data_IF_339009941976
#
_entry.id   IF_339009941976
#
_cell.length_a   1.000
_cell.length_b   1.000
_cell.length_c   1.000
_cell.angle_alpha   90.00
_cell.angle_beta   90.00
_cell.angle_gamma   90.00
#
_symmetry.space_group_name_H-M   'P 1'
#
loop_
_entity.id
_entity.type
_entity.pdbx_description
1 polymer ?
#
# COMPACT_ATOMS: atom_id res chain seq x y z
N UNK A 1 12.30 36.27 -3.31
CA UNK A 1 13.42 36.76 -2.80
C UNK A 1 13.36 36.82 -1.26
N UNK A 2 12.75 35.33 -0.89
CA UNK A 2 12.60 35.33 0.83
C UNK A 2 13.41 34.25 1.36
N UNK A 3 14.23 33.38 1.02
CA UNK A 3 15.12 32.40 1.41
C UNK A 3 16.69 32.76 1.13
N UNK A 4 16.92 33.58 0.31
CA UNK A 4 18.17 34.10 0.11
C UNK A 4 18.45 34.91 1.23
N UNK A 5 17.46 35.69 1.98
CA UNK A 5 18.15 36.68 3.12
C UNK A 5 18.46 35.64 4.69
N UNK A 6 17.91 34.52 5.00
CA UNK A 6 18.24 33.73 5.93
C UNK A 6 19.61 32.96 6.34
N UNK A 7 20.21 32.57 4.97
CA UNK A 7 21.83 32.14 4.94
C UNK A 7 22.27 33.63 4.82
N UNK A 8 22.36 34.16 4.59
CA UNK A 8 22.88 35.95 4.30
C UNK A 8 23.14 36.30 5.96
N UNK A 9 21.73 36.31 6.92
CA UNK A 9 21.78 37.04 8.22
C UNK A 9 22.43 35.45 9.07
N UNK A 10 22.69 34.20 8.70
CA UNK A 10 23.15 33.13 9.38
C UNK A 10 24.65 33.32 9.47
N UNK A 11 25.09 33.63 8.29
CA UNK A 11 26.50 34.55 7.92
C UNK A 11 27.07 35.51 8.51
N UNK A 12 25.99 36.69 8.60
CA UNK A 12 26.49 37.82 9.34
C UNK A 12 26.39 37.80 10.70
N UNK A 13 25.34 37.22 11.41
CA UNK A 13 25.35 36.54 13.30
C UNK A 13 27.03 35.50 13.22
N UNK A 14 27.22 34.55 12.35
CA UNK A 14 28.31 34.49 12.57
C UNK A 14 29.92 35.49 12.46
N UNK A 15 29.25 36.34 12.03
CA UNK A 15 30.50 37.62 11.46
C UNK A 15 30.94 38.60 12.35
N UNK A 16 29.26 38.75 13.32
CA UNK A 16 28.97 39.94 14.00
C UNK A 16 27.88 38.97 15.13
N UNK A 17 28.37 39.12 16.28
CA UNK A 17 27.64 38.88 17.30
C UNK A 17 26.81 39.35 17.85
N UNK A 18 26.91 40.60 18.08
CA UNK A 18 26.00 42.33 18.36
C UNK A 18 25.17 42.30 17.87
N UNK A 19 24.66 41.79 16.50
CA UNK A 19 23.40 41.87 15.92
C UNK A 19 22.41 40.64 16.51
N UNK A 20 22.79 39.26 17.24
CA UNK A 20 22.05 38.98 18.48
C UNK A 20 21.04 40.10 19.10
N UNK A 21 21.58 40.57 19.89
CA UNK A 21 21.44 41.64 20.68
C UNK A 21 20.37 42.95 20.28
N UNK A 22 20.53 42.95 18.92
CA UNK A 22 19.62 43.98 18.17
C UNK A 22 17.95 43.73 18.38
N UNK A 23 17.51 44.87 19.14
CA UNK A 23 16.30 45.00 19.27
C UNK A 23 15.11 45.72 18.14
N UNK A 24 14.06 45.03 17.86
CA UNK A 24 12.92 46.12 17.20
C UNK A 24 12.59 47.21 18.08
N UNK A 25 11.73 47.76 17.48
CA UNK A 25 10.74 48.87 18.18
C UNK A 25 9.61 48.48 18.97
N UNK A 26 9.32 47.23 19.11
CA UNK A 26 8.33 46.15 19.86
C UNK A 26 8.94 45.68 20.90
N UNK A 27 10.65 46.01 21.09
CA UNK A 27 11.59 44.97 22.06
C UNK A 27 12.13 43.78 21.81
N UNK A 28 11.80 42.99 20.53
CA UNK A 28 11.32 41.94 19.82
C UNK A 28 12.64 41.69 19.36
N UNK A 29 13.27 40.47 20.04
CA UNK A 29 14.81 40.16 19.06
C UNK A 29 14.61 39.42 18.24
N UNK A 30 15.87 38.88 17.36
CA UNK A 30 15.42 38.49 15.95
C UNK A 30 15.31 37.12 16.47
N UNK A 31 14.94 36.15 17.62
CA UNK A 31 14.82 35.00 17.90
C UNK A 31 13.00 35.36 18.04
N UNK A 32 12.69 36.00 18.63
CA UNK A 32 11.45 36.08 18.43
C UNK A 32 10.45 36.19 17.16
N UNK A 33 11.20 36.96 16.39
CA UNK A 33 10.81 37.26 15.22
C UNK A 33 10.65 35.98 14.14
N UNK A 34 12.19 34.85 14.61
CA UNK A 34 12.56 33.37 13.91
C UNK A 34 11.05 32.59 14.40
N UNK A 35 10.78 32.61 15.42
CA UNK A 35 10.17 31.53 16.01
C UNK A 35 8.64 32.12 15.64
N UNK A 36 8.48 33.16 15.45
CA UNK A 36 6.96 33.58 14.74
C UNK A 36 7.56 33.13 13.37
N UNK A 37 8.11 33.40 12.43
CA UNK A 37 8.42 33.13 11.34
C UNK A 37 8.52 31.77 10.48
N UNK A 38 8.89 30.92 12.02
CA UNK A 38 9.63 29.20 11.46
C UNK A 38 10.40 28.92 10.69
N UNK A 39 11.48 29.78 10.80
CA UNK A 39 13.10 30.02 10.21
C UNK A 39 13.88 28.90 10.93
N UNK A 40 13.63 27.90 10.44
CA UNK A 40 14.42 26.84 10.83
C UNK A 40 16.10 26.63 11.22
N UNK A 41 16.77 27.82 9.91
CA UNK A 41 18.62 28.13 10.26
C UNK A 41 19.00 28.70 11.29
N UNK A 42 17.67 29.37 12.16
CA UNK A 42 18.28 30.65 12.84
C UNK A 42 17.72 30.06 14.13
N UNK A 43 16.94 28.89 13.96
CA UNK A 43 16.49 28.18 15.42
C UNK A 43 17.80 27.13 15.71
N UNK A 44 18.38 26.41 14.33
CA UNK A 44 19.12 26.03 15.15
C UNK A 44 20.76 26.90 15.68
N UNK A 45 20.89 28.16 15.76
CA UNK A 45 21.78 28.85 16.39
C UNK A 45 21.05 28.92 17.98
N UNK A 46 20.00 28.37 18.33
CA UNK A 46 19.43 28.54 19.73
C UNK A 46 19.86 27.30 20.55
N UNK A 47 20.58 26.31 19.82
CA UNK A 47 21.15 24.99 20.29
C UNK A 47 22.68 25.17 20.57
N UNK A 48 23.08 26.23 20.17
CA UNK A 48 24.02 26.35 21.03
C UNK A 48 23.77 26.87 22.59
N UNK A 49 24.21 26.26 23.27
CA UNK A 49 23.75 26.34 24.37
C UNK A 49 24.06 27.58 25.49
N UNK A 50 25.30 28.54 25.02
CA UNK A 50 25.56 29.64 25.93
C UNK A 50 24.52 30.86 25.16
N UNK A 51 23.66 30.82 24.08
CA UNK A 51 23.42 31.57 23.55
C UNK A 51 21.39 31.62 24.18
N UNK A 52 21.25 30.33 23.99
CA UNK A 52 19.91 29.38 25.00
C UNK A 52 19.78 30.51 26.59
N UNK A 53 20.95 29.98 27.29
CA UNK A 53 20.75 30.19 28.59
C UNK A 53 20.11 31.92 28.62
N UNK A 54 20.84 32.80 28.03
CA UNK A 54 20.50 34.39 27.74
C UNK A 54 19.58 34.88 27.31
N UNK A 55 18.94 34.24 26.41
CA UNK A 55 17.41 34.44 25.83
C UNK A 55 16.49 33.88 26.38
N UNK A 56 16.37 32.68 27.28
CA UNK A 56 15.21 32.02 27.68
C UNK A 56 14.55 32.85 29.07
N UNK A 57 15.34 34.18 29.56
CA UNK A 57 15.17 35.21 30.41
C UNK A 57 14.18 36.73 30.08
N UNK A 58 14.16 36.66 27.84
CA UNK A 58 13.84 38.02 27.07
C UNK A 58 12.32 37.87 27.43
N UNK A 59 12.01 38.93 27.70
CA UNK A 59 10.29 39.41 27.48
C UNK A 59 10.19 40.52 26.80
N UNK A 60 9.02 40.78 25.95
CA UNK A 60 8.77 41.53 24.63
C UNK A 60 8.11 42.56 25.32
N UNK A 61 7.61 43.85 24.60
CA UNK A 61 6.67 44.66 25.43
C UNK A 61 5.42 44.69 25.88
N UNK A 62 4.84 43.29 25.48
CA UNK A 62 4.11 42.72 26.11
C UNK A 62 3.68 41.86 27.12
N UNK A 63 4.59 41.71 28.10
CA UNK A 63 4.70 40.72 28.94
C UNK A 63 5.45 39.31 28.19
N UNK A 64 5.52 38.93 27.16
CA UNK A 64 5.70 38.10 26.41
C UNK A 64 6.64 37.05 26.16
N UNK A 65 6.80 35.71 26.87
CA UNK A 65 8.06 35.33 26.61
C UNK A 65 8.25 34.39 24.90
N UNK A 66 9.25 33.42 25.15
CA UNK A 66 9.42 33.05 23.45
C UNK A 66 8.74 31.40 23.15
N UNK A 67 8.31 31.22 24.48
CA UNK A 67 7.59 30.15 24.44
C UNK A 67 5.99 30.13 24.01
N UNK A 68 5.49 31.42 23.96
CA UNK A 68 4.09 32.22 23.66
C UNK A 68 4.05 31.60 21.90
N UNK A 69 4.87 31.76 21.34
CA UNK A 69 4.84 31.13 19.69
C UNK A 69 5.74 30.14 19.67
N UNK A 70 5.86 28.98 20.26
CA UNK A 70 5.82 27.44 20.07
C UNK A 70 4.77 26.89 18.59
N UNK A 71 5.73 26.36 17.83
CA UNK A 71 5.23 25.79 16.43
C UNK A 71 4.50 24.85 17.17
N UNK A 72 2.59 24.96 15.94
CA UNK A 72 2.15 23.79 15.68
C UNK A 72 2.71 22.43 15.77
N UNK A 73 2.85 21.52 16.24
CA UNK A 73 3.51 19.84 16.28
C UNK A 73 3.91 19.66 15.32
N UNK A 74 5.32 19.78 14.78
CA UNK A 74 5.85 19.24 13.75
C UNK A 74 7.10 18.23 14.06
N UNK A 75 7.06 17.31 14.18
CA UNK A 75 7.52 16.13 14.15
C UNK A 75 8.88 16.50 14.34
N UNK A 76 9.96 17.09 13.56
CA UNK A 76 11.39 17.77 13.72
C UNK A 76 11.49 19.02 14.54
N UNK A 77 10.52 20.35 14.44
CA UNK A 77 10.53 20.69 15.47
C UNK A 77 9.67 20.96 16.47
N UNK A 78 9.65 19.64 16.87
CA UNK A 78 8.62 19.29 18.26
C UNK A 78 9.95 18.58 19.10
N UNK A 79 11.04 17.71 18.58
CA UNK A 79 12.21 17.58 19.08
C UNK A 79 12.78 18.85 19.50
N UNK A 80 13.47 19.67 18.51
CA UNK A 80 14.21 20.95 18.67
C UNK A 80 13.30 21.51 20.09
N UNK A 81 12.27 21.73 19.89
CA UNK A 81 11.40 22.46 20.80
C UNK A 81 11.71 22.18 22.28
N UNK A 82 11.37 20.73 22.65
CA UNK A 82 10.98 20.61 23.75
C UNK A 82 12.71 20.62 24.58
N UNK A 83 13.68 20.75 23.70
CA UNK A 83 14.97 21.46 24.42
C UNK A 83 15.45 22.82 24.76
N UNK A 84 13.93 23.54 24.20
CA UNK A 84 14.47 25.19 24.46
C UNK A 84 12.97 25.13 25.92
N UNK A 85 11.70 24.36 25.72
CA UNK A 85 11.25 24.14 26.71
C UNK A 85 12.05 23.90 28.35
N UNK A 86 13.11 22.84 28.31
CA UNK A 86 13.60 22.56 29.39
C UNK A 86 14.54 23.30 29.84
N UNK A 87 15.23 24.21 28.63
CA UNK A 87 16.19 25.42 29.28
C UNK A 87 15.75 26.67 29.36
N UNK A 88 14.12 26.83 29.71
CA UNK A 88 13.46 28.17 29.85
C UNK A 88 13.38 27.18 31.17
N UNK A 89 13.50 28.38 32.31
CA UNK A 89 13.50 28.41 33.58
C UNK A 89 11.97 28.28 34.52
N UNK A 90 11.46 27.33 35.42
CA UNK A 90 10.18 26.82 35.67
C UNK A 90 9.07 28.12 35.85
N UNK A 91 9.76 29.39 36.48
CA UNK A 91 8.56 31.07 36.64
C UNK A 91 8.56 31.17 35.32
N UNK A 92 8.97 30.90 34.29
CA UNK A 92 8.87 31.33 32.85
C UNK A 92 7.62 31.24 32.19
N UNK A 93 7.43 29.36 32.43
CA UNK A 93 6.21 28.57 31.97
C UNK A 93 4.86 28.99 32.64
N UNK A 94 5.26 30.02 33.53
CA UNK A 94 3.38 29.92 34.76
C UNK A 94 3.57 31.78 34.67
N UNK A 95 4.85 32.32 34.04
CA UNK A 95 4.52 33.77 33.85
C UNK A 95 3.26 34.41 33.36
N UNK A 96 2.44 34.88 33.83
CA UNK A 96 1.56 35.98 32.90
C UNK A 96 2.02 37.06 32.28
N UNK A 97 1.27 37.13 30.63
CA UNK A 97 1.37 38.37 30.61
C UNK A 97 0.93 39.47 30.67
N UNK A 98 1.22 40.76 30.23
CA UNK A 98 0.44 41.79 30.70
C UNK A 98 -1.01 41.57 30.65
N UNK A 99 -1.81 40.35 30.05
CA UNK A 99 -3.15 40.39 30.34
C UNK A 99 -3.51 39.47 31.09
N UNK A 100 -2.48 38.48 31.91
CA UNK A 100 -2.77 37.20 32.78
C UNK A 100 -3.02 36.14 32.46
N UNK A 101 -2.77 36.10 31.30
CA UNK A 101 -2.23 34.72 30.43
C UNK A 101 -0.91 34.38 30.54
N UNK A 102 -1.24 32.92 30.96
CA UNK A 102 0.14 31.95 30.65
C UNK A 102 0.58 31.41 29.03
N UNK A 103 1.58 31.11 29.24
CA UNK A 103 2.36 31.41 27.27
C UNK A 103 1.23 29.67 26.91
N UNK A 104 1.06 29.03 27.69
CA UNK A 104 0.34 27.89 27.22
C UNK A 104 -0.94 28.31 27.08
N UNK A 105 -2.09 29.00 27.72
CA UNK A 105 -2.92 29.32 27.82
C UNK A 105 -3.45 29.90 26.08
N UNK A 106 -2.25 31.12 26.17
CA UNK A 106 -2.23 32.30 24.99
C UNK A 106 -2.46 31.00 23.63
N UNK A 107 -1.22 30.34 23.33
CA UNK A 107 -0.90 29.47 22.49
C UNK A 107 -2.37 28.30 22.01
N UNK A 108 -3.09 27.79 23.47
CA UNK A 108 -4.22 26.84 23.06
C UNK A 108 -5.34 28.10 22.10
N UNK A 109 -5.51 29.55 22.59
CA UNK A 109 -6.00 30.41 22.36
C UNK A 109 -6.10 30.43 21.08
N UNK A 110 -4.99 30.86 20.36
CA UNK A 110 -4.41 31.09 19.14
C UNK A 110 -4.70 30.16 18.32
N UNK A 111 -4.40 29.10 18.76
CA UNK A 111 -4.80 27.61 17.49
C UNK A 111 -5.65 26.97 18.05
N UNK A 112 -6.65 27.61 18.16
CA UNK A 112 -8.01 27.12 18.68
C UNK A 112 -9.07 26.71 17.40
N UNK A 113 -8.86 27.36 16.18
CA UNK A 113 -9.39 27.37 15.18
C UNK A 113 -8.53 26.39 14.21
N UNK A 114 -7.19 26.54 14.27
CA UNK A 114 -6.41 25.76 13.24
C UNK A 114 -6.50 24.32 14.12
N UNK A 115 -6.51 23.77 15.29
CA UNK A 115 -7.00 22.55 16.40
C UNK A 115 -8.56 21.93 15.80
N UNK A 116 -9.80 22.75 15.63
CA UNK A 116 -10.74 22.23 15.11
C UNK A 116 -10.74 22.07 13.50
N UNK A 117 -10.28 22.61 12.71
CA UNK A 117 -9.72 22.15 11.86
C UNK A 117 -9.22 20.64 11.38
N UNK A 118 -8.07 20.75 11.99
CA UNK A 118 -7.02 20.00 12.28
C UNK A 118 -7.86 18.43 13.05
N UNK A 119 -8.56 18.70 13.43
CA UNK A 119 -9.43 17.49 14.53
C UNK A 119 -10.25 17.02 13.06
N UNK A 120 -10.91 18.01 12.59
CA UNK A 120 -11.93 17.65 11.68
C UNK A 120 -11.36 16.90 10.41
N UNK A 121 -9.97 17.63 9.88
CA UNK A 121 -8.97 16.91 8.44
C UNK A 121 -8.53 15.12 9.10
N UNK A 122 -8.37 15.19 10.23
CA UNK A 122 -7.58 13.63 10.98
C UNK A 122 -8.80 13.21 11.14
N UNK A 123 -10.40 13.52 11.60
CA UNK A 123 -11.28 12.73 11.60
C UNK A 123 -11.78 11.94 10.37
N UNK A 124 -11.59 13.15 8.85
CA UNK A 124 -11.86 12.65 7.49
C UNK A 124 -11.09 11.79 7.02
N UNK A 125 -9.82 12.08 7.14
CA UNK A 125 -8.71 10.89 6.60
C UNK A 125 -9.09 9.25 7.18
N UNK A 126 -9.10 9.37 8.83
CA UNK A 126 -9.57 8.51 9.76
C UNK A 126 -10.54 7.64 8.52
N UNK A 127 -12.04 8.25 8.48
CA UNK A 127 -13.22 7.57 8.22
C UNK A 127 -12.79 7.23 6.72
N UNK A 128 -11.89 8.10 5.62
CA UNK A 128 -11.99 7.40 4.04
C UNK A 128 -10.48 6.32 4.23
N UNK A 129 -9.56 6.24 5.44
CA UNK A 129 -8.54 4.98 5.34
C UNK A 129 -9.42 3.64 5.62
N UNK A 130 -10.58 4.05 6.70
CA UNK A 130 -11.08 3.11 7.29
C UNK A 130 -12.40 2.24 6.38
N UNK A 131 -12.43 3.06 5.17
CA UNK A 131 -13.44 2.73 4.20
C UNK A 131 -12.47 1.51 2.92
N UNK A 132 -10.94 2.53 2.81
CA UNK A 132 -10.36 1.32 1.94
C UNK A 132 -9.87 -0.14 3.03
N UNK A 133 -9.53 0.13 4.42
CA UNK A 133 -9.31 -1.03 4.91
C UNK A 133 -10.37 -2.11 5.17
N UNK A 134 -11.84 -1.73 5.36
CA UNK A 134 -12.97 -2.64 5.39
C UNK A 134 -12.88 -3.32 3.68
N UNK A 135 -12.47 -2.55 2.52
CA UNK A 135 -12.65 -3.27 1.56
C UNK A 135 -11.65 -4.07 0.92
N UNK A 136 -10.16 -4.38 1.56
CA UNK A 136 -9.57 -4.55 1.47
C UNK A 136 -9.49 -5.88 2.28
N UNK A 137 -10.01 -5.69 3.78
CA UNK A 137 -10.61 -6.90 4.29
C UNK A 137 -11.91 -7.77 3.70
N UNK A 138 -12.73 -7.50 2.94
CA UNK A 138 -13.48 -8.01 2.24
C UNK A 138 -13.11 -8.78 1.18
N UNK A 139 -12.22 -8.19 0.17
CA UNK A 139 -11.91 -8.73 -0.87
C UNK A 139 -10.69 -10.16 -0.55
N UNK A 140 -9.67 -9.58 0.31
CA UNK A 140 -8.27 -10.22 -0.26
C UNK A 140 -8.87 -11.62 0.95
N UNK A 141 -9.76 -12.41 1.85
CA UNK A 141 -9.98 -13.97 2.11
C UNK A 141 -10.53 -14.62 0.85
N UNK A 142 -11.64 -13.54 0.19
CA UNK A 142 -12.12 -14.00 -1.01
C UNK A 142 -11.03 -14.61 -2.05
N UNK A 143 -10.01 -13.65 -2.62
CA UNK A 143 -9.30 -14.29 -3.38
C UNK A 143 -8.26 -15.15 -3.00
N UNK A 144 -8.21 -15.42 -1.59
CA UNK A 144 -7.25 -16.44 -1.39
C UNK A 144 -7.77 -18.14 -0.94
N UNK A 145 -9.12 -17.56 -0.75
CA UNK A 145 -10.47 -18.51 -0.87
C UNK A 145 -10.72 -19.59 -2.53
N UNK A 146 -10.85 -18.65 -3.32
CA UNK A 146 -11.04 -19.29 -5.04
C UNK A 146 -8.80 -19.82 -5.33
N UNK A 147 -8.19 -18.66 -4.91
CA UNK A 147 -6.52 -19.70 -4.85
C UNK A 147 -6.73 -21.42 -4.48
N UNK A 148 -6.74 -21.29 -3.15
CA UNK A 148 -6.91 -22.31 -2.68
C UNK A 148 -7.83 -23.19 -3.36
N UNK A 149 -9.21 -23.11 -3.66
CA UNK A 149 -10.03 -24.20 -4.44
C UNK A 149 -9.31 -24.70 -5.67
N UNK A 150 -8.80 -23.94 -5.98
CA UNK A 150 -8.27 -23.56 -7.94
C UNK A 150 -7.07 -24.71 -7.47
N UNK A 151 -6.08 -24.88 -6.45
CA UNK A 151 -4.89 -25.38 -6.22
C UNK A 151 -5.58 -27.02 -6.08
N UNK A 152 -6.72 -27.29 -4.79
CA UNK A 152 -6.78 -28.45 -5.10
C UNK A 152 -7.92 -29.63 -6.33
N UNK A 153 -8.58 -28.69 -6.94
CA UNK A 153 -9.30 -29.00 -8.12
C UNK A 153 -8.16 -29.26 -8.99
N UNK A 154 -7.01 -28.44 -9.40
CA UNK A 154 -5.73 -28.88 -10.02
C UNK A 154 -4.93 -29.92 -9.90
N UNK A 155 -4.82 -30.27 -8.54
CA UNK A 155 -4.51 -31.42 -8.01
C UNK A 155 -5.09 -32.66 -7.93
N UNK A 156 -5.87 -32.73 -7.32
CA UNK A 156 -7.13 -33.97 -8.02
C UNK A 156 -7.45 -33.95 -9.46
N UNK A 157 -7.28 -33.10 -10.47
CA UNK A 157 -7.75 -33.76 -12.04
C UNK A 157 -6.29 -33.87 -12.30
N UNK A 158 -5.02 -33.54 -12.28
CA UNK A 158 -3.61 -34.22 -12.35
C UNK A 158 -3.70 -35.33 -12.19
N UNK A 159 -3.90 -35.55 -10.84
CA UNK A 159 -3.94 -37.37 -10.37
C UNK A 159 -4.93 -38.19 -10.78
N UNK A 160 -6.28 -37.91 -11.19
CA UNK A 160 -7.14 -38.65 -12.61
C UNK A 160 -6.43 -38.70 -13.69
N UNK A 161 -6.01 -37.40 -14.47
CA UNK A 161 -5.59 -37.58 -15.28
C UNK A 161 -3.85 -38.56 -15.83
N UNK A 162 -3.38 -38.68 -14.65
CA UNK A 162 -2.04 -39.62 -14.39
C UNK A 162 -3.11 -41.47 -14.36
N UNK A 163 -3.30 -41.29 -13.79
CA UNK A 163 -4.31 -42.39 -13.12
C UNK A 163 -4.75 -43.06 -14.87
N UNK A 164 -5.45 -42.40 -15.31
CA UNK A 164 -5.91 -42.67 -16.77
C UNK A 164 -5.01 -43.00 -17.69
N UNK A 165 -3.71 -42.23 -18.22
CA UNK A 165 -2.81 -42.85 -18.86
C UNK A 165 -2.03 -43.76 -18.27
N UNK A 166 -1.75 -43.99 -16.72
CA UNK A 166 -1.28 -44.77 -16.38
C UNK A 166 -2.01 -46.54 -17.05
N UNK A 167 -3.28 -46.40 -16.29
CA UNK A 167 -4.81 -47.36 -16.98
C UNK A 167 -4.20 -47.71 -18.43
N UNK A 168 -3.90 -47.22 -19.49
CA UNK A 168 -3.83 -47.04 -20.94
C UNK A 168 -2.34 -47.56 -21.01
N UNK A 169 -1.54 -47.48 -20.04
CA UNK A 169 -0.27 -48.21 -20.27
C UNK A 169 0.10 -49.84 -19.63
N UNK A 170 -1.10 -49.84 -18.54
CA UNK A 170 -0.89 -50.93 -18.00
C UNK A 170 -1.68 -51.99 -18.20
N UNK A 171 -2.95 -51.19 -19.24
CA UNK A 171 -3.77 -52.93 -19.58
C UNK A 171 -3.51 -52.97 -20.93
N UNK A 172 -3.80 -54.74 -20.54
CA UNK A 172 -3.92 -55.35 -21.74
C UNK A 172 -5.01 -55.56 -22.28
N UNK A 173 -5.51 -54.83 -23.85
CA UNK A 173 -7.09 -54.91 -24.40
C UNK A 173 -7.42 -56.24 -25.43
N UNK A 174 -8.18 -56.91 -25.32
CA UNK A 174 -8.80 -57.47 -26.83
C UNK A 174 -8.88 -56.33 -27.73
N UNK A 175 -9.40 -57.03 -28.78
CA UNK A 175 -9.42 -56.73 -30.03
C UNK A 175 -10.83 -55.57 -30.32
N UNK A 176 -11.78 -56.15 -29.64
CA UNK A 176 -13.29 -55.55 -29.80
C UNK A 176 -13.17 -54.35 -28.56
N UNK A 177 -12.92 -54.75 -27.55
CA UNK A 177 -12.61 -53.96 -26.22
C UNK A 177 -11.50 -52.38 -26.54
N UNK A 178 -10.50 -52.53 -27.42
CA UNK A 178 -9.89 -51.84 -27.59
C UNK A 178 -9.70 -50.88 -28.64
N UNK A 179 -10.86 -51.13 -29.62
CA UNK A 179 -11.57 -50.01 -30.86
C UNK A 179 -12.65 -49.09 -29.54
N UNK A 180 -13.00 -49.65 -28.46
CA UNK A 180 -14.00 -48.40 -27.99
C UNK A 180 -14.02 -48.09 -26.51
N UNK A 181 -12.72 -48.78 -25.74
CA UNK A 181 -12.78 -48.56 -24.38
C UNK A 181 -11.03 -47.80 -24.26
N UNK A 182 -10.26 -48.11 -25.40
CA UNK A 182 -9.59 -47.30 -25.36
C UNK A 182 -9.66 -45.88 -26.09
N UNK A 183 -10.43 -45.24 -26.98
CA UNK A 183 -11.15 -44.23 -27.10
C UNK A 183 -11.45 -43.18 -25.96
N UNK A 184 -12.16 -44.10 -25.23
CA UNK A 184 -13.10 -43.28 -23.98
C UNK A 184 -12.47 -43.07 -22.90
N UNK A 185 -10.98 -43.90 -22.60
CA UNK A 185 -10.49 -43.70 -21.40
C UNK A 185 -9.00 -42.33 -21.78
N UNK A 186 -9.27 -42.74 -23.13
CA UNK A 186 -7.99 -41.47 -23.66
C UNK A 186 -8.74 -40.21 -23.75
N UNK A 187 -10.33 -39.94 -23.88
CA UNK A 187 -10.69 -38.91 -24.05
C UNK A 187 -10.91 -38.17 -22.02
N UNK A 188 -11.68 -38.84 -21.41
CA UNK A 188 -11.46 -39.00 -20.40
C UNK A 188 -10.13 -38.63 -19.82
N UNK A 189 -8.73 -38.82 -19.81
CA UNK A 189 -7.46 -38.86 -19.36
C UNK A 189 -6.97 -37.38 -19.98
N UNK A 190 -7.75 -36.74 -21.35
CA UNK A 190 -7.25 -35.62 -21.97
C UNK A 190 -8.12 -34.54 -21.19
N UNK A 191 -9.46 -34.71 -21.52
CA UNK A 191 -10.50 -33.90 -20.46
C UNK A 191 -10.40 -33.41 -19.23
N UNK A 192 -9.44 -33.98 -18.32
CA UNK A 192 -9.17 -33.85 -17.20
C UNK A 192 -7.85 -33.30 -17.63
N UNK A 193 -6.91 -33.31 -18.02
CA UNK A 193 -5.44 -32.69 -17.91
C UNK A 193 -5.78 -31.11 -18.33
N UNK A 194 -6.86 -30.84 -19.55
CA UNK A 194 -7.06 -29.55 -19.60
C UNK A 194 -7.43 -28.80 -18.32
N UNK A 195 -8.80 -29.50 -17.82
CA UNK A 195 -9.43 -28.78 -16.78
C UNK A 195 -8.21 -28.67 -15.65
N UNK A 196 -6.98 -29.70 -15.17
CA UNK A 196 -6.18 -29.05 -14.62
C UNK A 196 -5.09 -28.26 -14.99
N UNK A 197 -4.96 -27.95 -16.03
CA UNK A 197 -4.16 -26.62 -16.58
C UNK A 197 -4.73 -25.82 -16.65
N UNK A 198 -6.15 -25.81 -16.94
CA UNK A 198 -6.99 -24.18 -16.82
C UNK A 198 -7.52 -23.68 -15.53
N UNK A 199 -7.49 -25.30 -14.35
CA UNK A 199 -7.44 -24.53 -12.91
C UNK A 199 -5.86 -24.06 -12.68
N UNK A 200 -4.75 -24.49 -13.28
CA UNK A 200 -3.20 -24.14 -12.31
C UNK A 200 -3.09 -22.73 -13.25
N UNK A 201 -3.86 -22.14 -14.27
CA UNK A 201 -4.19 -21.19 -14.70
C UNK A 201 -4.60 -19.55 -13.83
N UNK A 202 -6.05 -20.66 -13.08
CA UNK A 202 -6.63 -19.47 -12.34
C UNK A 202 -5.66 -19.60 -10.97
N UNK A 203 -5.13 -20.71 -10.49
CA UNK A 203 -4.37 -20.35 -9.08
C UNK A 203 -2.99 -19.41 -9.46
N UNK A 204 -2.30 -19.56 -10.66
CA UNK A 204 -1.28 -18.76 -10.90
C UNK A 204 -1.39 -17.05 -11.17
N UNK A 205 -2.82 -17.05 -12.02
CA UNK A 205 -3.32 -15.74 -11.78
C UNK A 205 -3.83 -15.09 -10.39
N UNK A 206 -4.42 -15.56 -9.80
CA UNK A 206 -5.13 -15.63 -8.09
C UNK A 206 -3.36 -15.04 -7.00
N UNK A 207 -2.33 -16.23 -7.77
CA UNK A 207 -0.99 -16.03 -6.97
C UNK A 207 -0.06 -14.62 -7.01
N UNK A 208 -0.75 -14.32 -8.57
CA UNK A 208 0.03 -13.24 -9.33
C UNK A 208 -0.44 -11.76 -8.72
N UNK A 209 -1.37 -11.31 -8.40
CA UNK A 209 -2.33 -10.83 -8.10
C UNK A 209 -2.39 -10.32 -6.75
N UNK A 210 -2.40 -11.60 -5.58
CA UNK A 210 -1.55 -11.52 -4.24
C UNK A 210 -0.18 -11.11 -4.45
N UNK A 211 0.84 -11.32 -4.99
CA UNK A 211 2.16 -10.92 -5.12
C UNK A 211 2.34 -9.45 -5.41
N UNK A 212 1.71 -9.39 -6.37
CA UNK A 212 1.58 -7.57 -6.95
C UNK A 212 1.00 -6.42 -6.39
N UNK A 213 0.52 -6.85 -5.05
CA UNK A 213 -0.10 -5.55 -4.24
C UNK A 213 0.45 -4.45 -4.23
N UNK A 214 2.20 -4.22 -4.65
CA UNK A 214 2.66 -3.21 -4.18
C UNK A 214 3.26 -2.09 -5.12
N UNK A 215 1.93 -2.21 -6.53
CA UNK A 215 2.20 -1.36 -7.41
C UNK A 215 3.56 -1.60 -8.60
N UNK A 216 4.12 -2.51 -9.36
CA UNK A 216 4.49 -1.72 -10.59
C UNK A 216 4.88 -3.06 -11.59
N UNK A 217 4.46 -2.61 -13.03
CA UNK A 217 4.37 -3.83 -13.93
C UNK A 217 3.03 -4.86 -13.88
N UNK A 218 2.65 -5.35 -14.64
CA UNK A 218 2.12 -4.63 -16.07
C UNK A 218 1.00 -5.46 -16.91
N UNK A 219 -0.33 -4.59 -17.59
CA UNK A 219 -1.27 -5.18 -17.27
C UNK A 219 -0.80 -6.28 -18.75
N UNK A 220 0.17 -6.38 -19.46
CA UNK A 220 0.43 -7.56 -20.42
C UNK A 220 0.70 -8.55 -20.30
N UNK A 221 1.24 -8.62 -19.10
CA UNK A 221 1.39 -10.24 -18.58
C UNK A 221 -0.56 -10.69 -18.06
N UNK A 222 -1.09 -10.00 -18.37
CA UNK A 222 -2.20 -10.86 -18.17
C UNK A 222 -2.77 -10.79 -19.57
N UNK A 223 -2.52 -10.23 -20.60
CA UNK A 223 -2.47 -10.18 -21.71
C UNK A 223 -2.27 -11.28 -22.43
N UNK A 224 -0.56 -11.61 -21.66
CA UNK A 224 -0.04 -12.72 -22.55
C UNK A 224 -0.85 -14.07 -21.96
N UNK A 225 -0.71 -13.94 -20.58
CA UNK A 225 -1.36 -15.34 -20.17
C UNK A 225 -2.68 -15.74 -20.53
N UNK A 226 -3.40 -14.90 -20.48
CA UNK A 226 -4.80 -15.05 -21.33
C UNK A 226 -4.67 -15.42 -22.89
N UNK A 227 -4.21 -14.84 -23.88
CA UNK A 227 -3.81 -15.39 -25.19
C UNK A 227 -2.66 -16.77 -24.82
N UNK A 228 -1.68 -17.10 -24.08
CA UNK A 228 -1.67 -18.61 -24.21
C UNK A 228 -2.44 -19.79 -23.50
N UNK A 229 -3.33 -18.97 -22.51
CA UNK A 229 -4.60 -20.00 -21.73
C UNK A 229 -5.63 -20.44 -23.61
N UNK A 230 -5.78 -19.68 -23.80
CA UNK A 230 -6.66 -19.87 -24.89
C UNK A 230 -6.36 -20.89 -25.90
N UNK A 231 -4.58 -21.06 -26.24
CA UNK A 231 -4.36 -22.04 -27.39
C UNK A 231 -5.01 -23.18 -26.85
N UNK A 232 -4.63 -23.86 -25.38
CA UNK A 232 -5.35 -25.07 -25.08
C UNK A 232 -6.40 -25.88 -25.43
N UNK A 233 -7.40 -24.75 -24.96
CA UNK A 233 -8.94 -24.68 -24.98
C UNK A 233 -9.39 -24.39 -26.95
N UNK A 234 -8.76 -23.89 -27.84
CA UNK A 234 -8.98 -23.65 -28.83
C UNK A 234 -8.45 -25.02 -29.17
N UNK A 235 -7.75 -25.51 -29.12
CA UNK A 235 -7.08 -26.80 -29.61
C UNK A 235 -8.06 -28.20 -29.13
N UNK A 236 -8.33 -28.05 -27.54
CA UNK A 236 -9.68 -28.90 -27.56
C UNK A 236 -10.87 -28.99 -28.48
N UNK A 237 -11.26 -27.61 -28.29
CA UNK A 237 -12.66 -26.98 -29.30
C UNK A 237 -12.48 -27.67 -30.62
N UNK A 238 -11.24 -27.85 -31.53
CA UNK A 238 -10.95 -28.18 -32.77
C UNK A 238 -11.09 -29.23 -32.76
N UNK A 239 -10.47 -29.85 -31.74
CA UNK A 239 -9.95 -31.34 -31.91
C UNK A 239 -10.76 -32.31 -31.07
N UNK A 240 -12.35 -31.78 -30.62
CA UNK A 240 -13.37 -32.41 -29.75
C UNK A 240 -14.07 -32.84 -31.09
N UNK A 241 -14.72 -31.98 -31.98
CA UNK A 241 -15.11 -32.64 -33.21
C UNK A 241 -15.27 -33.62 -33.58
N UNK A 242 -13.79 -33.68 -33.91
CA UNK A 242 -12.61 -34.46 -35.07
C UNK A 242 -12.91 -35.91 -33.60
N UNK A 243 -12.52 -36.51 -32.35
CA UNK A 243 -12.84 -36.96 -31.45
C UNK A 243 -14.75 -37.32 -31.46
N UNK A 244 -15.30 -36.57 -31.18
CA UNK A 244 -16.67 -36.91 -31.55
C UNK A 244 -17.29 -37.78 -32.29
N UNK A 245 -16.89 -37.12 -33.59
CA UNK A 245 -16.85 -37.92 -35.17
C UNK A 245 -15.69 -39.31 -34.75
N UNK A 246 -15.04 -39.69 -34.33
CA UNK A 246 -14.25 -40.76 -34.17
C UNK A 246 -15.14 -41.54 -33.66
N UNK A 247 -15.54 -41.34 -32.31
CA UNK A 247 -16.25 -42.18 -31.28
C UNK A 247 -17.94 -42.41 -32.09
N UNK A 248 -18.36 -41.67 -32.53
CA UNK A 248 -19.75 -41.58 -33.09
C UNK A 248 -19.20 -42.65 -34.42
N UNK A 249 -18.12 -42.59 -35.26
CA UNK A 249 -17.91 -43.67 -36.18
C UNK A 249 -17.49 -45.17 -35.91
N UNK A 250 -17.60 -45.30 -34.57
CA UNK A 250 -16.50 -46.18 -33.80
C UNK A 250 -17.94 -47.03 -32.98
N UNK A 251 -18.75 -46.42 -32.32
CA UNK A 251 -20.23 -46.79 -32.27
C UNK A 251 -20.93 -47.23 -33.07
N UNK A 252 -21.36 -46.06 -34.36
CA UNK A 252 -22.72 -46.21 -34.84
C UNK A 252 -21.89 -47.43 -35.80
N UNK A 253 -20.63 -48.07 -36.54
CA UNK A 253 -20.59 -48.96 -37.20
C UNK A 253 -20.55 -49.76 -36.91
N UNK A 254 -20.80 -50.00 -35.37
CA UNK A 254 -21.07 -51.29 -35.07
C UNK A 254 -22.17 -51.92 -34.28
N UNK A 255 -23.02 -50.84 -35.10
CA UNK A 255 -24.54 -51.04 -34.79
C UNK A 255 -25.27 -52.45 -36.08
N UNK A 256 -25.57 -53.27 -35.67
CA UNK A 256 -25.23 -54.52 -37.10
C UNK A 256 -26.29 -53.88 -37.78
N UNK A 257 -26.63 -53.21 -39.07
CA UNK A 257 -27.37 -53.29 -40.08
C UNK A 257 -28.35 -54.76 -40.00
N UNK A 258 -29.39 -54.98 -39.00
CA UNK A 258 -30.08 -55.77 -39.25
C UNK A 258 -30.87 -55.31 -40.26
N UNK A 259 -31.37 -56.12 -41.17
CA UNK A 259 -32.13 -56.66 -41.83
C UNK A 259 -32.81 -55.26 -43.15
N UNK A 260 -32.18 -55.07 -44.08
CA UNK A 260 -32.63 -54.73 -45.46
C UNK A 260 -32.52 -55.65 -46.08
N UNK A 261 -33.12 -56.71 -46.78
CA UNK A 261 -33.30 -57.59 -48.01
C UNK A 261 -33.13 -58.74 -48.19
N UNK A 262 -34.81 -59.44 -48.36
CA UNK A 262 -34.97 -60.67 -48.60
C UNK A 262 -35.25 -61.83 -47.48
#
# INVERSE_FOLDING_TARGET
FYLCNVEFLVKLIHFDFDLLWKIDHKKRSIFHIAVEKRHESIFNLLAVGSIRDLLANRINEDGNNILINKPLMVIPYDLQWKEVEKAVRPVFKEMKNGNGETPYVLFAKNHKKLRKEGEKWMMNTAKSSMVIATLIGTIVPKIVLAYSISRAIALFCSSTSLIMFFSILTSRYSYEDFLVSLPIRLLIGVTTLFISIAAMMVAFSASFCLKNHNHQELPLIFFVIGLFACVPILYMLLKYRLLVDLVQCTCFRFQPRQRLLY
#
